data_IF_655875427144
#
_entry.id   IF_655875427144
#
_cell.length_a   1.000
_cell.length_b   1.000
_cell.length_c   1.000
_cell.angle_alpha   90.00
_cell.angle_beta   90.00
_cell.angle_gamma   90.00
#
_symmetry.space_group_name_H-M   'P 1'
#
loop_
_entity.id
_entity.type
_entity.pdbx_description
1 polymer ?
#
# COMPACT_ATOMS: atom_id res chain seq x y z
N UNK A 1 13.45 8.26 2.77
CA UNK A 1 13.92 7.45 1.57
C UNK A 1 12.96 7.66 0.35
N UNK A 2 13.14 7.89 -0.57
CA UNK A 2 12.17 8.41 -2.13
C UNK A 2 11.56 7.13 -1.90
N UNK A 3 9.95 7.07 -2.11
CA UNK A 3 9.08 5.61 -2.83
C UNK A 3 9.61 4.81 -4.00
N UNK A 4 9.73 3.79 -4.02
CA UNK A 4 10.45 3.47 -5.14
C UNK A 4 8.78 3.54 -6.30
N UNK A 5 9.50 3.41 -7.43
CA UNK A 5 8.33 3.61 -9.00
C UNK A 5 8.19 2.42 -8.94
N UNK A 6 6.57 3.06 -8.90
CA UNK A 6 5.85 1.47 -9.38
C UNK A 6 4.91 2.06 -11.34
N UNK A 7 5.28 0.93 -11.91
CA UNK A 7 5.17 0.87 -12.89
C UNK A 7 4.41 -0.27 -13.89
N UNK A 8 4.90 -1.43 -13.50
CA UNK A 8 4.24 -2.82 -13.62
C UNK A 8 4.55 -3.79 -12.18
N UNK A 9 3.86 -4.43 -12.23
CA UNK A 9 3.90 -5.61 -10.47
C UNK A 9 3.39 -6.82 -11.02
N UNK A 10 4.03 -8.01 -11.09
CA UNK A 10 3.58 -8.98 -11.55
C UNK A 10 4.16 -10.23 -10.26
N UNK A 11 2.46 -10.64 -9.75
CA UNK A 11 3.19 -11.75 -8.91
C UNK A 11 1.71 -12.60 -8.04
N UNK A 12 1.95 -12.71 -6.95
CA UNK A 12 0.87 -14.13 -6.91
C UNK A 12 0.34 -13.22 -5.97
N UNK A 13 -1.33 -14.00 -5.31
CA UNK A 13 -2.13 -13.30 -5.11
C UNK A 13 -2.43 -14.29 -3.92
N UNK A 14 -2.40 -13.21 -2.73
CA UNK A 14 -3.39 -13.82 -1.23
C UNK A 14 -4.96 -13.37 -1.31
N UNK A 15 -5.77 -14.45 -1.13
CA UNK A 15 -7.14 -14.12 -0.96
C UNK A 15 -7.47 -14.18 0.61
N UNK A 16 -7.45 -13.19 1.19
CA UNK A 16 -8.05 -12.53 2.40
C UNK A 16 -9.74 -12.26 1.93
N UNK A 17 -10.72 -13.43 2.28
CA UNK A 17 -12.10 -13.65 2.42
C UNK A 17 -12.39 -12.62 3.26
N UNK A 18 -12.08 -11.42 3.90
CA UNK A 18 -12.36 -10.64 4.73
C UNK A 18 -12.75 -9.21 4.44
N UNK A 19 -14.40 -9.09 4.94
CA UNK A 19 -14.71 -7.53 4.60
C UNK A 19 -14.46 -6.65 6.23
N UNK A 20 -14.73 -5.69 5.93
CA UNK A 20 -15.03 -4.91 7.26
C UNK A 20 -13.20 -5.18 7.94
N UNK A 21 -12.43 -5.07 7.52
CA UNK A 21 -11.12 -5.04 7.94
C UNK A 21 -10.37 -3.80 8.46
N UNK A 22 -10.26 -3.58 9.78
CA UNK A 22 -10.05 -2.10 10.36
C UNK A 22 -8.39 -2.56 10.84
N UNK A 23 -7.87 -1.50 10.92
CA UNK A 23 -6.13 -1.09 11.22
C UNK A 23 -6.14 -1.80 12.47
N UNK A 24 -6.55 -1.73 13.87
CA UNK A 24 -5.80 -2.80 14.64
C UNK A 24 -5.85 -4.00 14.39
N UNK A 25 -6.53 -4.80 13.16
CA UNK A 25 -7.14 -5.94 12.92
C UNK A 25 -5.09 -5.94 11.84
N UNK A 26 -5.34 -5.04 10.95
CA UNK A 26 -4.37 -5.16 10.07
C UNK A 26 -2.83 -5.36 11.31
N UNK A 27 -2.82 -4.18 11.92
CA UNK A 27 -1.60 -4.23 13.06
C UNK A 27 -2.03 -3.70 14.37
N UNK A 28 -1.82 -4.49 15.05
CA UNK A 28 -2.34 -3.84 16.73
C UNK A 28 -1.44 -3.12 16.90
N UNK A 29 -2.59 -1.79 17.99
CA UNK A 29 -1.82 -1.55 18.55
C UNK A 29 -0.52 -1.29 19.41
N UNK A 30 -0.26 -2.26 20.04
CA UNK A 30 0.85 -2.58 20.32
C UNK A 30 2.19 -2.54 19.84
N UNK A 31 1.98 -2.56 18.59
CA UNK A 31 3.35 -2.41 17.30
C UNK A 31 3.39 -0.59 17.70
N UNK A 32 2.56 -0.20 17.38
CA UNK A 32 2.68 1.24 16.62
C UNK A 32 3.76 1.83 18.27
N UNK A 33 4.51 1.13 19.21
CA UNK A 33 5.13 2.10 19.67
C UNK A 33 6.85 1.81 19.14
N UNK A 34 6.89 1.26 18.05
CA UNK A 34 8.21 1.09 17.07
C UNK A 34 8.06 2.65 16.70
N UNK A 35 9.66 2.89 16.71
CA UNK A 35 9.94 4.48 16.38
C UNK A 35 10.11 4.07 14.86
N UNK A 36 10.85 2.97 14.18
CA UNK A 36 11.26 3.59 12.84
C UNK A 36 9.82 2.76 12.04
N UNK A 37 10.43 2.77 10.41
CA UNK A 37 9.20 2.79 9.62
C UNK A 37 9.47 1.50 9.00
N UNK A 38 10.79 0.41 9.28
CA UNK A 38 10.34 -0.90 9.03
C UNK A 38 10.62 -2.20 9.77
N UNK A 39 10.61 -3.47 9.87
CA UNK A 39 10.39 -4.51 10.76
C UNK A 39 8.81 -4.41 11.37
N UNK A 40 7.54 -4.14 10.64
CA UNK A 40 6.59 -4.37 10.95
C UNK A 40 5.60 -5.94 10.22
N UNK A 41 6.44 -6.18 9.52
CA UNK A 41 5.78 -7.74 9.04
C UNK A 41 5.21 -9.08 10.00
N UNK A 42 5.84 -8.71 11.11
CA UNK A 42 5.15 -9.70 12.35
C UNK A 42 4.30 -9.19 12.77
N UNK A 43 3.90 -7.78 12.86
CA UNK A 43 2.59 -7.63 13.41
C UNK A 43 1.77 -7.18 12.28
N UNK A 44 1.82 -7.93 11.10
CA UNK A 44 0.71 -7.42 10.41
C UNK A 44 0.21 -8.95 10.30
N UNK A 45 -1.14 -8.57 10.92
CA UNK A 45 -2.56 -9.32 10.71
C UNK A 45 -2.21 -10.59 11.91
N UNK A 46 -0.96 -9.89 13.43
CA UNK A 46 -0.57 -10.73 14.07
C UNK A 46 -1.67 -11.92 15.02
N UNK A 47 -2.72 -10.92 15.25
CA UNK A 47 -3.86 -11.54 16.03
C UNK A 47 -4.67 -13.13 14.68
N UNK A 48 -4.37 -13.10 13.83
CA UNK A 48 -5.20 -13.65 12.90
C UNK A 48 -3.83 -14.97 12.75
N UNK A 49 -2.60 -14.36 13.32
CA UNK A 49 -1.85 -15.58 12.55
C UNK A 49 -1.61 -16.85 13.09
N UNK A 50 -2.28 -16.61 14.76
CA UNK A 50 -2.38 -17.57 15.88
C UNK A 50 -3.26 -18.36 15.33
N UNK A 51 -4.02 -18.64 14.58
CA UNK A 51 -4.65 -19.56 13.92
C UNK A 51 -4.27 -20.23 12.28
N UNK A 52 -3.45 -21.56 12.70
CA UNK A 52 -2.95 -22.23 11.79
C UNK A 52 -3.40 -22.55 9.86
N UNK A 53 -4.89 -21.92 9.95
CA UNK A 53 -6.05 -21.93 8.93
C UNK A 53 -5.78 -20.45 8.70
N UNK A 54 -5.43 -19.48 8.86
CA UNK A 54 -4.80 -18.07 8.66
C UNK A 54 -4.12 -18.38 7.22
N UNK A 55 -4.75 -17.73 6.28
CA UNK A 55 -4.40 -17.87 4.56
C UNK A 55 -2.96 -17.34 4.60
N UNK A 56 -2.30 -16.77 5.06
CA UNK A 56 -0.79 -16.63 5.57
C UNK A 56 -0.22 -16.98 5.85
N UNK A 57 -0.56 -18.25 7.14
CA UNK A 57 0.40 -19.28 7.28
C UNK A 57 0.51 -20.71 6.48
N UNK A 58 -0.45 -20.73 5.57
CA UNK A 58 -0.33 -21.49 4.38
C UNK A 58 0.78 -21.00 3.24
N UNK A 59 1.68 -22.50 3.30
CA UNK A 59 2.88 -22.25 2.36
C UNK A 59 2.44 -21.79 0.83
N UNK A 60 1.57 -21.99 0.39
CA UNK A 60 1.27 -21.58 -0.96
C UNK A 60 0.86 -20.00 -1.00
N UNK A 61 0.31 -19.35 -0.02
CA UNK A 61 0.04 -18.13 -0.19
C UNK A 61 1.17 -17.03 0.40
N UNK A 62 1.93 -17.52 1.37
CA UNK A 62 3.31 -16.40 2.06
C UNK A 62 3.66 -15.61 1.45
N UNK A 63 4.16 -16.12 0.42
CA UNK A 63 4.95 -15.08 -0.67
C UNK A 63 4.58 -14.67 -1.90
N UNK A 64 2.87 -14.29 -1.21
CA UNK A 64 2.33 -13.96 -2.70
C UNK A 64 2.80 -11.86 -2.13
N UNK A 65 2.36 -11.21 -3.01
CA UNK A 65 2.90 -10.08 -3.49
C UNK A 65 1.49 -9.04 -3.37
N UNK A 66 0.48 -9.65 -3.87
CA UNK A 66 -1.19 -8.74 -4.33
C UNK A 66 -1.65 -9.32 -3.39
N UNK A 67 -2.55 -8.40 -2.07
CA UNK A 67 -3.62 -9.05 -1.06
C UNK A 67 -4.93 -8.90 -1.80
N UNK A 68 -5.51 -9.83 -2.08
CA UNK A 68 -6.69 -9.25 -2.63
C UNK A 68 -8.06 -9.98 -1.50
N UNK A 69 -8.54 -8.41 -1.02
CA UNK A 69 -9.21 -8.38 0.16
C UNK A 69 -10.77 -8.04 -0.03
N UNK A 70 -11.53 -8.24 1.24
CA UNK A 70 -12.68 -8.07 0.95
C UNK A 70 -13.33 -6.58 0.69
N UNK A 71 -14.85 -6.33 0.78
CA UNK A 71 -15.06 -5.07 1.03
C UNK A 71 -14.97 -4.05 2.38
N UNK A 72 -14.75 -2.99 2.48
CA UNK A 72 -14.18 -1.61 3.97
C UNK A 72 -12.97 -2.47 4.16
N UNK A 73 -11.97 -2.57 3.35
CA UNK A 73 -10.81 -2.63 3.96
C UNK A 73 -9.93 -1.33 4.10
N UNK A 74 -9.21 -1.52 5.71
CA UNK A 74 -8.61 -0.15 6.16
C UNK A 74 -9.48 1.01 7.34
N UNK A 75 -10.74 0.16 7.49
CA UNK A 75 -11.44 1.20 8.51
C UNK A 75 -11.25 1.24 9.62
N UNK A 76 -11.44 2.06 10.79
CA UNK A 76 -10.90 2.59 12.11
C UNK A 76 -10.04 4.06 11.85
N UNK A 77 -9.07 3.60 12.78
CA UNK A 77 -8.31 4.55 12.57
C UNK A 77 -7.16 5.11 11.58
N UNK A 78 -6.80 6.00 11.15
CA UNK A 78 -5.74 6.87 10.67
C UNK A 78 -4.66 6.27 11.00
N UNK A 79 -4.08 5.03 10.82
CA UNK A 79 -2.83 4.56 10.84
C UNK A 79 -1.85 4.17 9.79
N UNK A 80 -0.84 5.32 9.04
CA UNK A 80 0.38 4.82 8.82
C UNK A 80 1.26 3.21 8.90
N UNK A 81 0.86 2.80 10.16
CA UNK A 81 1.67 1.72 10.37
C UNK A 81 0.79 0.76 9.88
N UNK A 82 -0.69 0.77 9.38
CA UNK A 82 -0.77 -0.41 8.97
C UNK A 82 -0.53 -0.74 7.04
N UNK A 83 0.28 0.43 6.50
CA UNK A 83 0.35 0.52 5.60
C UNK A 83 1.69 -0.13 5.41
N UNK A 84 2.61 0.38 6.28
CA UNK A 84 3.71 -0.03 6.76
C UNK A 84 4.13 -1.31 7.15
N UNK A 85 3.16 -1.87 7.78
CA UNK A 85 3.20 -3.67 7.78
C UNK A 85 3.16 -4.40 6.60
N UNK A 86 1.89 -4.22 5.99
CA UNK A 86 1.61 -5.00 4.50
C UNK A 86 3.35 -4.46 3.41
N UNK A 87 3.63 -3.13 4.02
CA UNK A 87 4.78 -2.96 2.59
C UNK A 87 6.14 -3.96 3.41
N UNK A 88 6.14 -3.88 4.40
CA UNK A 88 7.37 -4.41 4.78
C UNK A 88 6.92 -5.93 4.56
N UNK A 89 5.89 -6.81 4.72
CA UNK A 89 5.36 -8.23 4.56
C UNK A 89 5.70 -8.46 3.47
N UNK A 90 6.24 -7.53 2.20
CA UNK A 90 6.17 -7.72 0.87
C UNK A 90 4.61 -7.10 -0.09
N UNK A 91 3.94 -7.46 0.53
CA UNK A 91 2.90 -6.70 -0.63
C UNK A 91 3.19 -5.29 -1.56
N UNK A 92 3.09 -5.33 -2.66
CA UNK A 92 3.05 -4.57 -3.48
C UNK A 92 1.38 -3.76 -3.79
N UNK A 93 1.01 -4.18 -4.09
CA UNK A 93 -0.63 -4.22 -4.34
C UNK A 93 -1.55 -4.65 -2.88
N UNK A 94 -2.85 -3.63 -3.10
CA UNK A 94 -4.15 -4.38 -1.68
C UNK A 94 -5.30 -3.87 -3.23
N UNK A 95 -5.70 -5.18 -3.53
CA UNK A 95 -6.98 -5.10 -4.14
C UNK A 95 -8.37 -5.57 -3.73
N UNK A 96 -9.55 -4.80 -3.41
CA UNK A 96 -10.79 -4.48 -2.79
C UNK A 96 -11.75 -4.36 -3.72
N UNK A 97 -13.15 -4.54 -3.03
CA UNK A 97 -14.37 -3.84 -3.82
C UNK A 97 -14.36 -2.37 -3.12
N UNK A 98 -13.77 -2.20 -2.26
CA UNK A 98 -14.15 -0.79 -1.34
C UNK A 98 -13.12 -0.91 -0.29
N UNK A 99 -12.38 0.60 -0.08
CA UNK A 99 -11.80 0.74 0.47
C UNK A 99 -12.40 2.01 1.89
N UNK A 100 -11.67 1.98 2.74
CA UNK A 100 -11.42 3.22 3.53
C UNK A 100 -10.75 4.51 3.21
N UNK A 101 -11.13 5.51 2.77
CA UNK A 101 -10.96 6.99 2.17
C UNK A 101 -9.26 7.07 2.51
N UNK A 102 -8.93 7.21 4.12
CA UNK A 102 -7.89 7.87 5.07
C UNK A 102 -7.08 6.26 4.34
N UNK A 103 -7.24 5.00 5.00
CA UNK A 103 -6.57 3.99 4.81
C UNK A 103 -5.80 3.82 2.56
N UNK A 104 -6.79 4.13 2.48
CA UNK A 104 -6.46 4.56 0.84
C UNK A 104 -5.62 5.57 0.47
N UNK A 105 -5.80 6.73 0.89
CA UNK A 105 -4.73 7.87 0.65
C UNK A 105 -3.51 7.44 1.05
N UNK A 106 -3.49 7.00 2.33
CA UNK A 106 -1.83 7.30 2.84
C UNK A 106 -1.53 5.41 2.13
N UNK A 107 -1.82 5.02 1.44
CA UNK A 107 -1.50 4.15 0.76
C UNK A 107 -0.70 3.98 0.03
N UNK A 108 -1.64 4.80 -1.36
CA UNK A 108 -1.36 5.32 -2.41
C UNK A 108 0.34 7.02 -2.20
N UNK A 109 -0.17 7.77 -1.01
CA UNK A 109 1.28 8.50 -0.71
C UNK A 109 2.31 7.18 -0.29
N UNK A 110 2.01 6.26 0.51
CA UNK A 110 3.32 5.60 0.97
C UNK A 110 3.91 4.53 -0.35
N UNK A 111 3.16 4.70 -1.16
CA UNK A 111 3.68 3.58 -2.83
C UNK A 111 2.86 2.53 -2.49
N UNK A 112 2.35 2.11 -1.63
CA UNK A 112 1.91 1.15 -1.68
C UNK A 112 0.30 0.93 -2.59
N UNK A 113 0.16 0.69 -3.89
CA UNK A 113 -1.06 0.46 -4.69
C UNK A 113 -2.48 -0.44 -3.85
N UNK A 114 -3.36 0.40 -3.98
CA UNK A 114 -4.59 0.11 -3.99
C UNK A 114 -5.48 0.48 -5.11
N UNK A 115 -6.19 -0.62 -5.41
CA UNK A 115 -6.61 -1.40 -6.35
C UNK A 115 -8.66 -1.28 -6.46
N UNK A 116 -9.41 -0.27 -7.02
CA UNK A 116 -10.83 -0.94 -6.44
C UNK A 116 -11.58 -2.04 -7.56
N UNK A 117 -11.74 -3.03 -7.65
CA UNK A 117 -12.49 -3.96 -8.71
C UNK A 117 -13.56 -4.06 -7.96
N UNK A 118 -14.90 -4.22 -9.25
CA UNK A 118 -16.36 -4.77 -8.52
C UNK A 118 -15.98 -6.00 -7.70
N UNK A 119 -17.04 -6.34 -6.66
CA UNK A 119 -16.85 -7.68 -5.80
C UNK A 119 -17.08 -8.33 -6.37
N UNK A 120 -17.67 -8.71 -7.77
CA UNK A 120 -17.37 -10.09 -8.52
C UNK A 120 -16.45 -10.25 -9.19
N UNK A 121 -15.75 -9.73 -9.23
CA UNK A 121 -14.54 -9.64 -9.75
C UNK A 121 -13.38 -10.18 -8.60
N UNK A 122 -13.80 -9.58 -7.54
CA UNK A 122 -12.55 -9.69 -6.49
C UNK A 122 -13.31 -11.42 -5.92
N UNK A 123 -13.92 -11.45 -5.92
CA UNK A 123 -14.90 -13.01 -6.07
C UNK A 123 -14.53 -14.27 -6.67
N UNK A 124 -14.31 -13.57 -8.32
CA UNK A 124 -13.88 -14.29 -9.20
C UNK A 124 -12.26 -14.66 -9.03
N UNK A 125 -11.77 -13.43 -8.43
CA UNK A 125 -10.30 -13.44 -8.16
C UNK A 125 -9.98 -14.57 -7.24
N UNK A 126 -10.67 -14.16 -5.47
CA UNK A 126 -10.39 -15.57 -4.68
C UNK A 126 -10.53 -16.73 -5.07
N UNK A 127 -11.78 -17.43 -5.94
CA UNK A 127 -11.54 -18.47 -6.49
C UNK A 127 -10.91 -18.89 -7.63
N UNK A 128 -10.17 -18.62 -8.36
CA UNK A 128 -9.27 -18.37 -9.30
C UNK A 128 -7.82 -18.62 -8.14
N UNK A 129 -7.66 -17.74 -7.31
CA UNK A 129 -6.31 -18.10 -6.67
C UNK A 129 -6.10 -19.30 -5.37
N UNK A 130 -7.71 -19.50 -5.18
CA UNK A 130 -7.63 -20.80 -3.79
C UNK A 130 -7.62 -22.22 -5.26
N UNK A 131 -8.38 -22.30 -6.31
CA UNK A 131 -7.80 -23.00 -7.21
C UNK A 131 -6.75 -23.96 -7.53
N UNK A 132 -5.50 -22.53 -7.66
CA UNK A 132 -4.68 -22.34 -8.18
C UNK A 132 -3.62 -21.36 -7.94
N UNK A 133 -2.97 -21.27 -6.72
CA UNK A 133 -2.05 -20.44 -5.77
C UNK A 133 -1.04 -19.93 -6.38
N UNK A 134 -0.80 -20.94 -7.76
CA UNK A 134 0.24 -20.30 -8.40
C UNK A 134 0.43 -19.27 -9.67
N UNK A 135 -1.26 -19.25 -9.89
CA UNK A 135 -1.94 -17.89 -10.89
C UNK A 135 -1.03 -16.49 -10.93
N UNK A 136 -0.82 -16.35 -11.65
CA UNK A 136 0.14 -15.08 -12.01
C UNK A 136 -0.84 -13.92 -11.97
N UNK A 137 -1.05 -12.83 -11.05
CA UNK A 137 -1.50 -11.42 -11.67
C UNK A 137 -0.33 -10.32 -11.38
N UNK A 138 -0.68 -9.97 -12.89
CA UNK A 138 0.22 -9.27 -13.67
C UNK A 138 -0.91 -7.86 -13.29
N UNK A 139 -0.33 -6.56 -12.74
CA UNK A 139 -0.77 -4.94 -12.39
C UNK A 139 0.17 -4.10 -13.18
N UNK A 140 -0.38 -3.50 -14.20
CA UNK A 140 -0.16 -2.76 -14.93
C UNK A 140 -0.47 -0.98 -15.22
N UNK A 141 0.19 -0.34 -14.44
CA UNK A 141 -0.01 1.21 -14.17
C UNK A 141 -0.38 1.82 -15.23
N UNK A 142 0.74 1.75 -16.29
CA UNK A 142 0.53 2.68 -17.18
C UNK A 142 -0.64 2.17 -18.03
N UNK A 143 -1.25 1.10 -18.48
CA UNK A 143 -2.69 0.77 -19.16
C UNK A 143 -3.84 0.59 -17.82
N UNK A 144 -3.43 0.99 -16.65
CA UNK A 144 -4.84 1.07 -15.49
C UNK A 144 -5.18 -0.44 -15.35
N UNK A 145 -4.54 -1.54 -15.68
CA UNK A 145 -4.98 -3.16 -16.04
C UNK A 145 -4.40 -4.15 -14.85
N UNK A 146 -5.48 -4.94 -14.46
CA UNK A 146 -4.86 -5.94 -13.50
C UNK A 146 -5.50 -7.14 -14.89
N UNK A 147 -4.56 -8.58 -14.98
CA UNK A 147 -4.87 -9.38 -16.06
C UNK A 147 -4.08 -10.33 -14.83
N UNK A 148 -5.12 -11.90 -15.16
CA UNK A 148 -4.60 -12.95 -14.86
C UNK A 148 -5.54 -13.89 -15.24
N UNK A 149 -5.03 -15.46 -15.52
CA UNK A 149 -5.47 -16.35 -16.22
C UNK A 149 -5.81 -15.48 -17.95
N UNK A 150 -7.22 -15.89 -18.27
CA UNK A 150 -7.47 -15.10 -19.72
C UNK A 150 -8.40 -13.65 -19.20
N UNK A 151 -8.21 -13.61 -17.82
CA UNK A 151 -8.60 -11.97 -17.54
C UNK A 151 -7.85 -10.85 -17.93
N UNK A 152 -8.80 -9.46 -18.18
CA UNK A 152 -7.82 -8.61 -18.34
C UNK A 152 -8.90 -7.75 -17.89
N UNK A 153 -8.87 -6.90 -16.75
CA UNK A 153 -9.41 -5.96 -16.27
C UNK A 153 -9.11 -4.67 -15.62
N UNK A 154 -10.10 -3.37 -16.17
CA UNK A 154 -9.63 -2.11 -15.89
C UNK A 154 -9.64 -1.56 -14.69
N UNK A 155 -8.50 -0.63 -14.16
CA UNK A 155 -9.60 -0.15 -12.93
C UNK A 155 -8.95 1.58 -12.90
N UNK A 156 -9.95 2.30 -11.97
CA UNK A 156 -9.79 3.59 -12.33
C UNK A 156 -9.09 3.76 -11.06
N UNK A 157 -7.41 5.16 -11.60
CA UNK A 157 -6.80 5.83 -10.69
C UNK A 157 -6.85 7.51 -11.28
N UNK A 158 -6.61 8.58 -10.71
CA UNK A 158 -6.64 9.57 -11.36
C UNK A 158 -4.97 9.69 -11.35
N UNK A 159 -5.24 10.53 -12.47
CA UNK A 159 -3.85 10.95 -13.52
C UNK A 159 -2.33 11.28 -12.19
N UNK A 160 -2.94 12.32 -11.55
CA UNK A 160 -2.15 12.81 -10.56
C UNK A 160 -1.38 11.45 -9.43
N UNK A 161 -2.16 10.97 -9.01
CA UNK A 161 -1.62 9.47 -8.10
C UNK A 161 -1.05 8.87 -9.13
N UNK A 162 -1.30 8.66 -9.65
CA UNK A 162 -0.81 7.52 -11.39
C UNK A 162 0.58 8.45 -11.20
N UNK A 163 0.85 9.48 -11.83
CA UNK A 163 2.27 9.85 -12.42
C UNK A 163 2.78 10.04 -11.01
N UNK A 164 2.68 10.44 -9.56
CA UNK A 164 3.31 10.37 -8.16
C UNK A 164 4.16 8.74 -8.18
N UNK A 165 3.12 7.69 -8.83
CA UNK A 165 3.62 6.40 -8.04
C UNK A 165 4.54 6.01 -9.01
N UNK A 166 4.11 6.32 -10.51
CA UNK A 166 4.88 6.18 -11.58
C UNK A 166 6.48 6.53 -11.09
N UNK A 167 6.91 7.77 -11.28
CA UNK A 167 8.16 8.75 -10.80
C UNK A 167 8.23 8.14 -9.44
N UNK A 168 7.66 7.48 -8.12
CA UNK A 168 8.19 7.64 -7.06
C UNK A 168 8.78 8.38 -6.53
N UNK A 169 7.46 9.39 -6.27
CA UNK A 169 7.12 10.59 -5.67
C UNK A 169 6.74 11.09 -4.44
N UNK A 170 7.05 10.27 -3.08
CA UNK A 170 6.29 10.80 -2.07
C UNK A 170 6.36 12.65 -1.50
N UNK A 171 5.76 12.94 -0.67
CA UNK A 171 5.52 14.58 -0.81
C UNK A 171 6.75 15.38 -0.46
N UNK A 172 7.55 14.43 0.10
CA UNK A 172 9.43 15.16 0.26
C UNK A 172 9.82 15.17 -1.19
N UNK A 173 9.96 14.08 -1.57
CA UNK A 173 9.67 14.19 -3.07
C UNK A 173 9.53 15.00 -4.23
N UNK A 174 8.40 15.57 -4.11
CA UNK A 174 7.66 16.72 -4.41
C UNK A 174 7.99 17.73 -4.42
N UNK A 175 8.34 18.30 -3.00
CA UNK A 175 8.77 19.42 -2.33
C UNK A 175 10.08 19.64 -3.03
N UNK A 176 11.47 18.53 -3.26
CA UNK A 176 12.38 18.68 -3.44
C UNK A 176 12.52 18.93 -4.61
N UNK A 177 11.80 19.01 -5.72
CA UNK A 177 11.57 19.12 -7.19
C UNK A 177 11.42 20.55 -6.95
N UNK A 178 11.58 21.61 -6.25
CA UNK A 178 10.88 22.94 -6.27
C UNK A 178 12.33 23.62 -5.19
N UNK A 179 13.76 22.84 -5.21
CA UNK A 179 14.86 23.26 -4.57
C UNK A 179 15.41 24.37 -4.95
N UNK A 180 15.42 24.88 -6.17
CA UNK A 180 15.43 26.14 -6.76
C UNK A 180 14.31 27.82 -6.36
N UNK A 181 13.28 27.15 -5.91
CA UNK A 181 12.23 27.82 -5.82
C UNK A 181 12.56 28.51 -3.96
N UNK A 182 12.98 27.46 -3.10
CA UNK A 182 12.82 27.51 -1.89
C UNK A 182 14.50 27.89 -1.68
N UNK A 183 15.53 27.75 -2.76
CA UNK A 183 16.65 28.60 -2.44
C UNK A 183 16.39 29.79 -2.01
N UNK A 184 15.83 30.09 -3.45
CA UNK A 184 15.67 31.52 -3.78
C UNK A 184 14.94 32.43 -2.97
N UNK A 185 13.50 31.92 -1.74
CA UNK A 185 12.79 31.91 -1.17
C UNK A 185 13.74 32.59 0.01
N UNK A 186 14.76 31.42 0.50
CA UNK A 186 15.43 31.15 1.51
C UNK A 186 16.36 32.65 1.63
N UNK A 187 16.87 33.00 0.59
CA UNK A 187 18.03 33.82 0.36
C UNK A 187 17.13 35.22 0.34
N UNK A 188 16.04 35.54 0.14
CA UNK A 188 15.50 36.69 0.41
C UNK A 188 14.78 36.64 1.89
N UNK A 189 14.95 35.59 2.79
CA UNK A 189 13.84 35.63 4.38
C UNK A 189 14.88 36.73 5.03
N UNK A 190 13.98 37.65 6.13
CA UNK A 190 14.75 38.88 6.68
C UNK A 190 15.60 37.93 7.82
N UNK A 191 16.75 38.30 7.74
CA UNK A 191 17.53 37.58 9.00
C UNK A 191 17.33 37.73 10.27
N UNK A 192 16.11 38.68 10.93
CA UNK A 192 15.07 38.42 12.12
C UNK A 192 14.60 37.18 11.93
N UNK A 193 13.93 36.53 11.21
CA UNK A 193 13.45 35.24 10.77
C UNK A 193 14.53 34.20 11.83
N UNK A 194 14.07 33.32 12.61
CA UNK A 194 15.00 31.69 12.34
C UNK A 194 15.30 31.28 11.42
N UNK A 195 16.66 31.27 10.79
CA UNK A 195 17.10 30.55 9.34
C UNK A 195 16.65 29.07 9.39
N UNK A 196 16.18 27.99 10.20
CA UNK A 196 16.18 26.72 10.13
C UNK A 196 16.39 25.89 11.59
N UNK A 197 16.14 24.60 11.50
CA UNK A 197 15.84 24.07 12.94
C UNK A 197 17.21 24.24 13.93
N UNK A 198 17.18 24.24 15.05
CA UNK A 198 18.46 24.43 16.34
C UNK A 198 19.29 23.37 15.56
N UNK A 199 20.44 23.78 15.30
CA UNK A 199 21.76 23.04 14.82
C UNK A 199 21.79 22.29 16.39
N UNK A 200 21.50 20.75 16.67
CA UNK A 200 21.41 20.14 17.45
C UNK A 200 23.23 19.79 18.07
N UNK A 201 23.62 20.17 18.92
CA UNK A 201 25.27 20.61 19.33
C UNK A 201 25.23 19.11 20.03
#
# INVERSE_FOLDING_TARGET
MTMEKFIKHTGTGVPLRRSNVDTDQIIPAVYLKRVSRSGFEDGLFAAWRNDPEFVLNKDAFKNGTILVAGADFGTGSSREHAVWALQNYGFKVVISSRFADIFRGNSLKGGLLTIILDQAEVEALWETLESDPTTSITVDLETRTVAYGSKNLSFAIDDYTRWRLMEGLDDIGLTLKQTDSIDSFEKTRPAYKPATLPIRS
#
